data_IF_384921866015
#
_entry.id   IF_384921866015
#
_cell.length_a   1.000
_cell.length_b   1.000
_cell.length_c   1.000
_cell.angle_alpha   90.00
_cell.angle_beta   90.00
_cell.angle_gamma   90.00
#
_symmetry.space_group_name_H-M   'P 1'
#
loop_
_entity.id
_entity.type
_entity.pdbx_description
1 polymer ?
#
# COMPACT_ATOMS: atom_id res chain seq x y z
N UNK A 1 -21.90 16.86 -8.72
CA UNK A 1 -22.92 15.62 -8.41
C UNK A 1 -22.72 14.84 -7.10
N UNK A 2 -22.70 15.14 -5.90
CA UNK A 2 -22.09 13.78 -5.02
C UNK A 2 -22.10 12.48 -5.75
N UNK A 3 -21.21 11.82 -5.52
CA UNK A 3 -20.89 10.48 -5.83
C UNK A 3 -21.96 9.51 -4.85
N UNK A 4 -23.26 8.78 -5.38
CA UNK A 4 -24.28 7.95 -4.62
C UNK A 4 -23.11 7.10 -4.57
N UNK A 5 -23.64 6.82 -3.41
CA UNK A 5 -22.85 4.58 -2.93
C UNK A 5 -24.43 4.28 -3.38
N UNK A 6 -23.58 3.10 -4.10
CA UNK A 6 -24.02 1.69 -4.18
C UNK A 6 -23.81 0.87 -2.96
N UNK A 7 -24.57 -0.05 -3.20
CA UNK A 7 -25.00 -0.94 -2.24
C UNK A 7 -23.06 -1.77 -2.02
N UNK A 8 -22.34 -1.84 -3.46
CA UNK A 8 -20.92 -2.45 -3.36
C UNK A 8 -19.97 -1.47 -3.44
N UNK A 9 -20.26 0.04 -3.36
CA UNK A 9 -19.54 1.09 -3.48
C UNK A 9 -19.40 1.96 -2.29
N UNK A 10 -18.65 2.62 -1.61
CA UNK A 10 -18.31 3.88 -0.72
C UNK A 10 -17.42 4.75 -1.18
N UNK A 11 -17.77 5.94 -1.25
CA UNK A 11 -16.32 6.69 -1.28
C UNK A 11 -15.73 7.09 -0.19
N UNK A 12 -14.42 7.66 -0.01
CA UNK A 12 -13.71 7.79 0.71
C UNK A 12 -14.20 8.85 2.06
N UNK A 13 -14.53 9.89 1.46
CA UNK A 13 -15.88 10.54 2.15
C UNK A 13 -16.92 10.67 3.24
N UNK A 14 -17.19 9.17 2.80
CA UNK A 14 -18.03 8.97 4.22
C UNK A 14 -17.55 7.28 4.56
N UNK A 15 -16.07 7.67 4.36
CA UNK A 15 -16.05 6.05 5.18
C UNK A 15 -15.40 6.68 6.61
N UNK A 16 -15.50 5.56 7.52
CA UNK A 16 -15.30 5.92 9.57
C UNK A 16 -14.45 4.73 9.69
N UNK A 17 -13.58 4.76 10.56
CA UNK A 17 -12.96 3.23 11.41
C UNK A 17 -13.47 2.15 11.45
N UNK A 18 -14.94 2.79 11.98
CA UNK A 18 -15.83 1.91 12.11
C UNK A 18 -16.67 0.84 10.64
N UNK A 19 -16.02 1.51 9.65
CA UNK A 19 -16.63 0.38 8.39
C UNK A 19 -15.25 -0.66 8.23
N UNK A 20 -14.21 -0.26 8.97
CA UNK A 20 -13.06 -1.37 8.49
C UNK A 20 -13.64 -2.71 8.03
N UNK A 21 -14.52 -3.66 8.94
CA UNK A 21 -14.76 -4.86 8.08
C UNK A 21 -15.58 -4.66 7.11
N UNK A 22 -15.54 -3.56 6.27
CA UNK A 22 -16.73 -3.36 4.96
C UNK A 22 -15.96 -3.23 3.99
N UNK A 23 -14.92 -2.56 4.06
CA UNK A 23 -13.72 -1.78 3.02
C UNK A 23 -12.23 -2.15 3.45
N UNK A 24 -11.84 -2.92 4.53
CA UNK A 24 -10.65 -3.34 5.38
C UNK A 24 -9.55 -2.11 5.63
N UNK A 25 -8.71 -2.56 6.13
CA UNK A 25 -8.03 -1.57 6.74
C UNK A 25 -7.46 0.05 6.29
N UNK A 26 -6.96 -0.67 4.82
CA UNK A 26 -6.51 0.51 4.00
C UNK A 26 -7.58 1.62 3.70
N UNK A 27 -8.36 1.29 3.15
CA UNK A 27 -9.81 2.23 3.17
C UNK A 27 -10.27 2.98 4.32
N UNK A 28 -10.25 2.22 5.15
CA UNK A 28 -10.84 2.92 6.43
C UNK A 28 -9.89 3.71 6.82
N UNK A 29 -8.57 3.63 6.76
CA UNK A 29 -7.64 5.07 7.26
C UNK A 29 -7.41 6.13 6.05
N UNK A 30 -7.94 5.67 5.06
CA UNK A 30 -8.21 6.61 3.85
C UNK A 30 -9.29 7.69 4.44
N UNK A 31 -10.42 6.89 4.97
CA UNK A 31 -11.56 7.85 5.14
C UNK A 31 -11.19 8.42 6.61
N UNK A 32 -10.70 7.72 7.59
CA UNK A 32 -10.31 8.52 8.73
C UNK A 32 -9.59 9.82 8.68
N UNK A 33 -8.84 9.93 7.58
CA UNK A 33 -7.90 10.50 6.95
C UNK A 33 -8.40 11.73 6.39
N UNK A 34 -9.46 11.98 5.37
CA UNK A 34 -10.14 12.52 4.91
C UNK A 34 -10.97 13.07 6.14
N UNK A 35 -11.87 12.35 6.57
CA UNK A 35 -12.53 12.69 8.13
C UNK A 35 -11.94 13.78 8.74
N UNK A 36 -10.61 13.80 8.98
CA UNK A 36 -9.59 14.85 9.42
C UNK A 36 -8.74 15.95 9.36
N UNK A 37 -10.16 16.23 7.91
CA UNK A 37 -9.22 17.23 6.64
C UNK A 37 -7.86 17.38 6.35
N UNK A 38 -7.26 15.87 6.18
CA UNK A 38 -6.12 15.66 5.54
C UNK A 38 -6.18 15.36 4.14
N UNK A 39 -5.35 16.22 3.20
CA UNK A 39 -5.62 15.91 1.92
C UNK A 39 -5.07 14.64 1.46
N UNK A 40 -5.66 13.85 0.62
CA UNK A 40 -6.32 12.45 0.65
C UNK A 40 -6.75 12.96 -1.03
N UNK A 41 -5.99 12.29 -1.54
CA UNK A 41 -6.92 11.76 -3.64
C UNK A 41 -7.95 11.42 -3.13
N UNK A 42 -9.07 12.01 -3.85
CA UNK A 42 -10.53 11.58 -3.69
C UNK A 42 -10.37 10.42 -4.40
N UNK A 43 -11.66 9.07 -3.82
CA UNK A 43 -11.98 7.61 -4.55
C UNK A 43 -12.77 7.08 -3.69
N UNK A 44 -13.08 6.06 -4.05
CA UNK A 44 -13.90 4.87 -2.74
C UNK A 44 -13.22 3.64 -3.33
N UNK A 45 -14.36 2.94 -2.35
CA UNK A 45 -13.85 1.67 -1.71
C UNK A 45 -14.91 0.87 -2.98
N UNK A 46 -14.52 -0.85 -3.14
CA UNK A 46 -15.45 -1.27 -3.34
C UNK A 46 -15.56 -2.72 -1.99
N UNK A 47 -16.70 -2.63 -1.61
CA UNK A 47 -16.88 -3.49 -0.55
C UNK A 47 -16.57 -4.32 -0.19
N UNK A 48 -16.35 -5.07 0.82
CA UNK A 48 -16.32 -7.32 0.98
C UNK A 48 -17.04 -7.49 0.44
N UNK A 49 -18.45 -6.78 0.58
CA UNK A 49 -19.81 -7.37 0.31
C UNK A 49 -19.77 -7.48 -1.31
N UNK A 50 -19.27 -7.15 -1.89
CA UNK A 50 -18.80 -7.11 -3.67
C UNK A 50 -18.52 -8.34 -3.77
N UNK A 51 -17.30 -8.67 -3.22
CA UNK A 51 -16.43 -9.79 -3.26
C UNK A 51 -17.55 -10.98 -2.65
N UNK A 52 -18.11 -11.10 -1.87
CA UNK A 52 -18.96 -12.46 -0.99
C UNK A 52 -19.67 -12.09 -2.17
N UNK A 53 -20.75 -11.26 -2.60
CA UNK A 53 -22.00 -11.45 -3.36
C UNK A 53 -21.53 -11.70 -4.77
N UNK A 54 -19.94 -11.87 -5.49
CA UNK A 54 -19.23 -12.46 -6.48
C UNK A 54 -19.14 -13.52 -6.17
N UNK A 55 -18.81 -14.32 -5.16
CA UNK A 55 -18.84 -15.54 -4.77
C UNK A 55 -19.61 -16.27 -4.89
N UNK A 56 -20.88 -15.63 -4.13
CA UNK A 56 -22.18 -16.69 -3.94
C UNK A 56 -23.25 -16.42 -4.88
N UNK A 57 -22.72 -15.68 -6.13
CA UNK A 57 -23.90 -15.44 -7.30
C UNK A 57 -23.77 -16.77 -8.19
N UNK A 58 -22.06 -17.61 -8.12
CA UNK A 58 -22.13 -18.48 -9.01
C UNK A 58 -21.76 -19.70 -7.84
N UNK A 59 -20.59 -20.89 -8.68
CA UNK A 59 -20.00 -21.74 -8.46
C UNK A 59 -18.93 -21.44 -7.72
N UNK A 60 -17.84 -20.26 -7.95
CA UNK A 60 -17.33 -19.69 -7.81
C UNK A 60 -16.59 -19.78 -5.79
N UNK A 61 -17.39 -19.68 -5.26
CA UNK A 61 -17.29 -19.96 -3.48
C UNK A 61 -16.22 -21.52 -2.82
N UNK A 62 -17.38 -22.46 -4.21
CA UNK A 62 -17.24 -24.07 -3.80
C UNK A 62 -15.87 -24.22 -4.63
N UNK A 63 -16.12 -24.08 -5.38
CA UNK A 63 -14.54 -24.48 -6.74
C UNK A 63 -13.25 -23.92 -6.18
N UNK A 64 -12.49 -22.29 -5.66
CA UNK A 64 -12.18 -21.65 -4.76
C UNK A 64 -11.84 -22.74 -3.60
N UNK A 65 -12.82 -22.56 -2.92
CA UNK A 65 -12.41 -23.75 -1.58
C UNK A 65 -12.15 -25.17 -1.87
N UNK A 66 -12.20 -25.59 -3.26
CA UNK A 66 -12.03 -27.12 -3.32
C UNK A 66 -10.39 -27.00 -3.38
N UNK A 67 -10.14 -25.80 -4.50
CA UNK A 67 -8.58 -25.90 -4.67
C UNK A 67 -8.00 -25.52 -3.54
N UNK A 68 -8.33 -24.25 -2.98
CA UNK A 68 -6.94 -24.41 -1.56
C UNK A 68 -7.46 -25.18 -0.84
N UNK A 69 -8.37 -26.43 -0.77
CA UNK A 69 -8.29 -27.58 0.16
C UNK A 69 -7.78 -28.91 -0.10
N UNK A 70 -7.94 -28.96 -1.46
CA UNK A 70 -6.96 -30.29 -2.32
C UNK A 70 -5.51 -29.94 -2.53
N UNK A 71 -4.70 -28.71 -2.39
CA UNK A 71 -3.59 -28.53 -2.63
C UNK A 71 -2.82 -28.71 -1.62
N UNK A 72 -1.90 -29.48 -2.16
CA UNK A 72 -0.37 -30.02 -1.17
C UNK A 72 0.16 -28.36 -1.20
N UNK A 73 -0.10 -27.98 0.12
CA UNK A 73 0.91 -26.76 0.56
C UNK A 73 2.25 -26.83 0.66
N UNK A 74 2.78 -28.22 0.86
CA UNK A 74 4.18 -28.27 0.93
C UNK A 74 4.87 -28.01 -0.28
N UNK A 75 4.30 -27.92 -1.91
CA UNK A 75 5.13 -28.37 -2.73
C UNK A 75 4.64 -26.66 -3.42
N UNK A 76 5.59 -25.88 -3.53
CA UNK A 76 5.48 -25.09 -4.53
C UNK A 76 5.02 -24.58 -5.75
N UNK A 77 5.15 -26.18 -6.38
CA UNK A 77 4.57 -25.89 -7.90
C UNK A 77 3.30 -26.27 -7.50
N UNK A 78 2.40 -26.89 -6.84
CA UNK A 78 1.44 -27.30 -6.60
C UNK A 78 0.61 -26.14 -6.31
N UNK A 79 1.34 -25.03 -5.23
CA UNK A 79 0.47 -23.59 -4.85
C UNK A 79 0.58 -22.76 -5.83
N UNK A 80 1.50 -23.21 -6.98
CA UNK A 80 1.70 -21.96 -7.84
C UNK A 80 0.18 -22.47 -8.98
N UNK A 81 0.29 -23.44 -9.41
CA UNK A 81 -0.83 -24.45 -10.43
C UNK A 81 -2.14 -23.93 -9.88
N UNK A 82 -2.11 -24.00 -8.48
CA UNK A 82 -3.52 -23.71 -7.57
C UNK A 82 -4.26 -22.32 -7.88
N UNK A 83 -2.79 -21.02 -7.58
CA UNK A 83 -2.98 -20.04 -7.92
C UNK A 83 -3.64 -19.59 -9.12
N UNK A 84 -2.58 -20.39 -10.51
CA UNK A 84 -2.89 -19.64 -11.76
C UNK A 84 -4.55 -20.48 -11.99
N UNK A 85 -5.15 -21.65 -11.52
CA UNK A 85 -6.27 -22.10 -11.44
C UNK A 85 -7.19 -21.18 -11.04
N UNK A 86 -6.92 -20.60 -9.52
CA UNK A 86 -7.22 -19.37 -9.16
C UNK A 86 -7.96 -18.16 -9.85
N UNK A 87 -6.92 -17.88 -10.23
CA UNK A 87 -6.86 -16.33 -11.13
C UNK A 87 -7.39 -16.52 -12.60
N UNK A 88 -7.85 -17.78 -13.05
CA UNK A 88 -8.81 -18.30 -14.14
C UNK A 88 -9.82 -18.06 -13.85
N UNK A 89 -10.20 -18.68 -13.01
CA UNK A 89 -11.71 -18.85 -12.27
C UNK A 89 -12.03 -17.75 -11.98
N UNK A 90 -11.37 -16.69 -11.15
CA UNK A 90 -11.98 -15.44 -10.87
C UNK A 90 -12.12 -14.46 -11.90
N UNK A 91 -11.25 -14.56 -13.02
CA UNK A 91 -11.03 -13.99 -14.08
C UNK A 91 -12.16 -14.27 -15.27
N UNK A 92 -12.69 -15.89 -15.42
CA UNK A 92 -13.44 -16.12 -16.40
C UNK A 92 -15.26 -16.21 -15.68
N UNK A 93 -14.98 -16.33 -14.40
CA UNK A 93 -16.69 -16.34 -13.76
C UNK A 93 -17.13 -15.24 -14.46
N UNK A 94 -18.52 -14.93 -14.54
CA UNK A 94 -19.13 -13.86 -15.20
C UNK A 94 -19.87 -12.78 -13.60
N UNK A 95 -18.87 -11.68 -13.81
CA UNK A 95 -19.30 -10.59 -13.09
C UNK A 95 -20.85 -10.19 -12.71
N UNK A 96 -21.87 -10.59 -11.45
CA UNK A 96 -22.96 -9.97 -11.32
C UNK A 96 -23.21 -8.56 -11.99
N UNK A 97 -24.35 -7.90 -12.67
CA UNK A 97 -24.52 -6.70 -13.41
C UNK A 97 -24.33 -6.09 -12.61
N UNK A 98 -25.18 -5.72 -11.28
CA UNK A 98 -25.24 -5.23 -10.48
C UNK A 98 -24.35 -4.47 -9.17
N UNK A 99 -22.85 -5.43 -9.24
CA UNK A 99 -21.19 -5.20 -8.92
C UNK A 99 -20.96 -4.27 -10.18
N UNK A 100 -21.01 -4.54 -11.36
CA UNK A 100 -20.41 -4.52 -12.01
C UNK A 100 -20.95 -3.11 -12.64
N UNK A 101 -22.55 -2.29 -12.54
CA UNK A 101 -23.19 -1.32 -12.63
C UNK A 101 -22.06 -0.58 -11.28
N UNK A 102 -22.28 -0.69 -10.38
CA UNK A 102 -22.30 0.09 -8.94
C UNK A 102 -20.58 0.53 -8.93
N UNK A 103 -19.82 -0.10 -9.36
CA UNK A 103 -18.47 -0.08 -9.84
C UNK A 103 -18.36 0.69 -11.34
N UNK A 104 -18.60 0.77 -12.31
CA UNK A 104 -18.81 1.64 -13.17
C UNK A 104 -19.24 3.04 -13.31
N UNK A 105 -20.24 3.41 -12.40
CA UNK A 105 -21.09 4.09 -12.11
C UNK A 105 -20.61 5.12 -10.97
N UNK A 106 -19.45 4.83 -9.68
CA UNK A 106 -18.65 5.07 -8.92
C UNK A 106 -17.30 5.72 -9.58
N UNK A 107 -16.77 4.93 -10.60
CA UNK A 107 -15.53 5.16 -11.60
C UNK A 107 -15.74 6.58 -12.53
N UNK A 108 -17.04 6.60 -13.40
CA UNK A 108 -17.24 7.64 -14.05
C UNK A 108 -17.90 8.92 -13.44
N UNK A 109 -18.58 8.76 -12.40
CA UNK A 109 -18.97 9.63 -11.24
C UNK A 109 -17.73 10.76 -10.83
N UNK A 110 -17.01 9.90 -10.12
CA UNK A 110 -15.32 10.29 -10.04
C UNK A 110 -14.30 11.02 -11.18
N UNK A 111 -14.55 10.76 -12.27
CA UNK A 111 -14.19 10.94 -12.93
C UNK A 111 -14.13 12.52 -13.47
N UNK A 112 -16.04 12.26 -13.77
CA UNK A 112 -16.26 13.42 -14.18
C UNK A 112 -16.25 14.21 -13.61
N UNK A 113 -16.64 14.52 -12.04
CA UNK A 113 -15.77 14.87 -10.82
C UNK A 113 -15.00 16.23 -11.04
N UNK A 114 -14.13 15.17 -11.44
CA UNK A 114 -12.28 15.52 -11.05
C UNK A 114 -12.11 15.92 -12.21
N UNK A 115 -12.55 15.97 -13.60
CA UNK A 115 -12.32 16.61 -15.13
C UNK A 115 -12.84 17.71 -14.87
N UNK A 116 -14.21 17.97 -14.15
CA UNK A 116 -14.89 19.41 -14.18
C UNK A 116 -13.84 20.26 -13.00
N UNK A 117 -13.70 19.72 -11.84
CA UNK A 117 -13.08 20.90 -10.72
C UNK A 117 -11.58 20.99 -11.82
N UNK A 118 -10.73 20.29 -12.19
CA UNK A 118 -9.36 20.15 -12.82
C UNK A 118 -9.74 21.07 -14.16
N UNK A 119 -11.00 21.39 -15.10
CA UNK A 119 -11.25 21.87 -16.54
C UNK A 119 -10.71 20.82 -17.45
N UNK A 120 -10.85 19.58 -17.39
CA UNK A 120 -10.07 18.42 -18.62
C UNK A 120 -11.32 18.47 -19.53
N UNK A 121 -10.69 17.98 -20.78
CA UNK A 121 -11.50 18.05 -21.61
C UNK A 121 -12.14 16.53 -21.70
N UNK A 122 -11.34 15.79 -21.25
CA UNK A 122 -11.84 14.08 -20.97
C UNK A 122 -12.53 13.89 -19.54
N UNK A 123 -13.45 13.47 -19.94
CA UNK A 123 -14.57 13.47 -18.26
C UNK A 123 -14.25 12.43 -18.14
N UNK A 124 -14.01 11.06 -18.81
CA UNK A 124 -14.45 10.00 -18.58
C UNK A 124 -12.84 8.75 -18.13
N UNK A 125 -12.10 9.37 -18.32
CA UNK A 125 -11.02 8.60 -18.57
C UNK A 125 -9.21 8.98 -17.86
N UNK A 126 -9.91 9.75 -16.15
CA UNK A 126 -9.22 10.40 -15.41
C UNK A 126 -8.68 9.06 -14.47
N UNK A 127 -6.95 8.66 -14.41
CA UNK A 127 -6.16 7.77 -14.13
C UNK A 127 -6.41 7.80 -12.35
N UNK A 128 -6.70 6.45 -12.21
CA UNK A 128 -6.79 6.23 -11.32
C UNK A 128 -5.98 4.71 -10.72
N UNK A 129 -5.27 4.81 -9.06
CA UNK A 129 -4.88 3.61 -8.97
C UNK A 129 -5.91 2.56 -8.03
N UNK A 130 -5.85 1.48 -8.53
CA UNK A 130 -6.34 0.53 -7.96
C UNK A 130 -5.60 -0.65 -7.04
N UNK A 131 -6.20 -0.58 -5.36
CA UNK A 131 -5.32 -1.32 -4.57
C UNK A 131 -5.99 -2.01 -3.70
N UNK A 132 -5.48 -2.93 -3.62
CA UNK A 132 -6.13 -4.25 -2.41
C UNK A 132 -6.24 -3.63 -1.06
N UNK A 133 -7.47 -3.88 -0.27
CA UNK A 133 -7.45 -3.26 1.04
C UNK A 133 -7.91 -4.88 1.88
N UNK A 134 -7.01 -5.34 2.29
CA UNK A 134 -7.52 -6.17 3.36
C UNK A 134 -8.38 -5.96 4.63
N UNK A 135 -9.13 -6.91 5.37
CA UNK A 135 -9.93 -6.33 6.54
C UNK A 135 -8.70 -6.54 7.80
N UNK A 136 -7.81 -7.63 7.35
CA UNK A 136 -6.86 -7.68 8.78
C UNK A 136 -5.27 -7.56 7.96
N UNK A 137 -5.27 -6.34 7.82
CA UNK A 137 -3.98 -5.94 7.00
C UNK A 137 -2.79 -5.97 8.06
N UNK A 138 -2.86 -6.05 8.91
CA UNK A 138 -1.75 -5.85 10.51
C UNK A 138 -1.73 -7.66 10.57
N UNK A 139 -2.55 -8.25 10.86
CA UNK A 139 -2.66 -9.69 11.08
C UNK A 139 -1.67 -10.76 10.43
N UNK A 140 -1.23 -11.90 10.53
CA UNK A 140 -0.23 -13.18 9.75
C UNK A 140 -1.43 -13.60 8.54
N UNK A 141 -2.53 -13.43 8.57
CA UNK A 141 -3.02 -13.30 7.10
C UNK A 141 -3.03 -12.41 6.13
N UNK A 142 -3.18 -11.19 6.15
CA UNK A 142 -2.69 -10.32 5.28
C UNK A 142 -1.11 -10.16 4.90
N UNK A 143 -0.03 -11.01 5.75
CA UNK A 143 1.12 -11.00 5.70
C UNK A 143 1.45 -12.11 4.69
N UNK A 144 0.40 -12.74 4.15
CA UNK A 144 0.49 -13.60 3.29
C UNK A 144 -0.17 -14.21 2.11
N UNK A 145 -1.55 -12.77 2.52
CA UNK A 145 -2.77 -12.95 1.30
C UNK A 145 -2.50 -11.28 0.66
N UNK A 146 -1.59 -11.26 -0.53
CA UNK A 146 -1.55 -10.00 -1.41
C UNK A 146 -1.10 -8.50 -0.57
N UNK A 147 0.02 -8.95 -0.47
CA UNK A 147 1.06 -7.66 -0.77
C UNK A 147 1.38 -6.76 -1.48
N UNK A 148 -0.21 -5.67 -1.61
CA UNK A 148 0.25 -4.47 -2.09
C UNK A 148 -0.15 -4.85 -3.83
N UNK A 149 -0.97 -5.83 -4.27
CA UNK A 149 -1.41 -5.75 -5.58
C UNK A 149 -1.96 -4.61 -5.71
N UNK A 150 -1.38 -3.72 -6.93
CA UNK A 150 -1.76 -2.13 -6.90
C UNK A 150 -1.48 -1.88 -8.18
N UNK A 151 -2.50 -1.67 -8.76
CA UNK A 151 -2.06 -1.42 -10.10
C UNK A 151 -2.43 0.18 -10.24
N UNK A 152 -1.11 1.00 -10.81
CA UNK A 152 -0.88 2.36 -11.20
C UNK A 152 -1.54 3.09 -12.29
N UNK A 153 -1.85 4.07 -12.53
CA UNK A 153 -2.47 4.67 -13.94
C UNK A 153 -3.46 3.60 -14.29
N UNK A 154 -4.25 3.23 -14.37
CA UNK A 154 -5.46 2.49 -14.52
C UNK A 154 -6.68 3.54 -15.26
N UNK A 155 -6.64 3.79 -16.48
CA UNK A 155 -7.79 4.61 -17.35
C UNK A 155 -8.89 3.38 -17.82
N UNK A 156 -10.13 4.33 -17.56
CA UNK A 156 -11.62 3.54 -18.39
C UNK A 156 -12.18 2.13 -17.24
N UNK A 157 -13.57 2.73 -17.71
CA UNK A 157 -14.14 1.76 -16.80
C UNK A 157 -13.91 0.22 -16.75
N UNK A 158 -14.16 -0.34 -17.79
CA UNK A 158 -13.67 -1.70 -18.32
C UNK A 158 -12.02 -2.07 -17.33
N UNK A 159 -11.15 -1.34 -17.35
CA UNK A 159 -10.05 -1.57 -17.09
C UNK A 159 -10.06 -1.33 -15.43
N UNK A 160 -10.66 -0.64 -14.51
CA UNK A 160 -10.84 -0.45 -13.04
C UNK A 160 -11.71 -1.86 -12.84
N UNK A 161 -12.80 -2.31 -13.79
CA UNK A 161 -12.89 -3.20 -13.20
C UNK A 161 -12.54 -4.47 -13.71
N UNK A 162 -11.67 -4.86 -14.50
CA UNK A 162 -10.85 -5.63 -14.40
C UNK A 162 -10.13 -5.64 -13.40
N UNK A 163 -9.19 -4.57 -12.70
CA UNK A 163 -8.17 -4.81 -12.38
C UNK A 163 -8.76 -4.69 -10.47
N UNK A 164 -9.66 -4.09 -10.43
CA UNK A 164 -10.65 -4.93 -9.48
C UNK A 164 -10.95 -6.50 -9.27
N UNK A 165 -10.80 -7.27 -10.12
CA UNK A 165 -11.32 -8.23 -10.12
C UNK A 165 -10.01 -9.10 -10.06
N UNK A 166 -8.58 -8.49 -10.74
CA UNK A 166 -7.27 -9.03 -10.17
C UNK A 166 -6.33 -8.74 -8.79
N UNK A 167 -7.24 -7.38 -8.32
CA UNK A 167 -6.90 -7.61 -6.97
C UNK A 167 -7.70 -8.57 -5.88
N UNK A 168 -9.04 -9.35 -6.46
CA UNK A 168 -9.81 -10.40 -6.29
C UNK A 168 -9.01 -11.66 -5.99
N UNK A 169 -8.53 -11.75 -7.36
CA UNK A 169 -8.03 -12.78 -7.50
C UNK A 169 -6.58 -13.28 -6.47
N UNK A 170 -5.78 -11.90 -6.63
CA UNK A 170 -4.45 -11.84 -5.57
C UNK A 170 -4.88 -12.82 -4.19
N UNK A 171 -5.73 -12.94 -3.47
CA UNK A 171 -6.67 -13.41 -2.40
C UNK A 171 -6.07 -14.71 -2.55
N UNK A 172 -5.51 -15.16 -3.97
CA UNK A 172 -5.14 -16.73 -3.84
C UNK A 172 -3.54 -16.61 -4.49
N UNK A 173 -2.92 -15.87 -3.96
CA UNK A 173 -1.58 -15.91 -4.32
C UNK A 173 -0.92 -17.68 -3.57
N UNK A 174 0.09 -18.21 -4.07
CA UNK A 174 0.54 -19.54 -3.20
C UNK A 174 1.05 -19.36 -1.86
N UNK A 175 1.20 -17.98 -1.49
CA UNK A 175 1.38 -17.89 0.11
C UNK A 175 -0.02 -18.03 0.62
N UNK A 176 -1.06 -17.04 0.14
CA UNK A 176 -2.40 -17.05 1.04
C UNK A 176 -3.02 -18.39 0.47
N UNK A 177 -3.14 -19.17 -0.25
CA UNK A 177 -3.44 -20.85 -0.68
C UNK A 177 -2.84 -21.26 0.85
N UNK A 178 -1.71 -21.57 0.48
CA UNK A 178 -0.20 -22.23 1.61
C UNK A 178 -1.32 -22.00 3.46
N UNK A 179 -1.70 -20.65 3.43
CA UNK A 179 -2.01 -19.99 4.92
C UNK A 179 -3.40 -20.62 5.41
N UNK A 180 -3.91 -20.66 4.03
CA UNK A 180 -5.84 -20.60 4.71
C UNK A 180 -5.85 -22.89 4.58
N UNK A 181 -4.81 -23.10 4.05
CA UNK A 181 -4.93 -24.41 3.61
C UNK A 181 -5.08 -25.20 5.11
N UNK A 182 -6.02 -26.12 5.50
CA UNK A 182 -6.10 -26.97 6.34
C UNK A 182 -7.02 -26.15 7.26
N UNK A 183 -7.48 -24.59 7.75
CA UNK A 183 -8.16 -23.99 8.01
C UNK A 183 -9.68 -24.99 7.75
N UNK A 184 -10.61 -24.45 9.15
CA UNK A 184 -12.19 -24.60 8.88
C UNK A 184 -12.14 -23.68 8.16
N UNK A 185 -13.82 -23.80 8.07
CA UNK A 185 -14.13 -22.92 7.00
C UNK A 185 -14.73 -21.38 7.45
N UNK A 186 -15.09 -21.15 8.57
CA UNK A 186 -15.21 -19.77 9.22
C UNK A 186 -13.75 -19.55 9.27
N UNK A 187 -12.57 -19.93 9.24
CA UNK A 187 -11.36 -19.27 9.89
C UNK A 187 -10.61 -18.46 8.29
N UNK A 188 -10.83 -19.78 7.24
CA UNK A 188 -10.27 -19.53 5.65
C UNK A 188 -11.65 -18.44 5.03
N UNK A 189 -12.86 -18.33 5.48
CA UNK A 189 -13.92 -16.85 5.39
C UNK A 189 -13.18 -15.83 5.98
N UNK A 190 -12.90 -15.89 7.32
CA UNK A 190 -12.50 -14.94 7.78
C UNK A 190 -10.86 -14.25 6.99
N UNK A 191 -10.39 -15.45 7.25
CA UNK A 191 -8.84 -15.00 6.25
C UNK A 191 -9.13 -14.53 4.81
N UNK A 192 -9.98 -14.57 3.98
CA UNK A 192 -10.61 -14.58 2.25
C UNK A 192 -11.27 -13.26 1.97
N UNK A 193 -11.49 -12.22 3.21
CA UNK A 193 -12.41 -11.20 2.71
C UNK A 193 -11.48 -9.76 2.66
N UNK A 194 -11.57 -9.19 1.29
CA UNK A 194 -10.77 -8.56 0.80
C UNK A 194 -11.81 -7.31 0.34
N UNK A 195 -11.44 -5.72 0.19
CA UNK A 195 -12.22 -4.60 -0.39
C UNK A 195 -11.11 -4.39 -1.71
N UNK A 196 -11.27 -3.46 -2.44
CA UNK A 196 -10.23 -2.61 -3.46
C UNK A 196 -10.62 -1.19 -2.93
N UNK A 197 -9.39 -0.60 -3.04
CA UNK A 197 -9.80 1.03 -3.12
C UNK A 197 -9.41 1.23 -4.38
N UNK A 198 -9.98 2.43 -5.19
CA UNK A 198 -10.23 3.09 -6.23
C UNK A 198 -9.84 4.50 -6.03
N UNK A 199 -8.83 4.59 -6.38
CA UNK A 199 -8.27 5.79 -5.51
C UNK A 199 -7.70 7.18 -6.80
N UNK A 200 -7.99 8.16 -7.29
CA UNK A 200 -7.42 9.08 -7.93
C UNK A 200 -5.84 8.89 -8.05
N UNK A 201 -5.30 8.94 -9.26
CA UNK A 201 -3.21 8.77 -9.17
C UNK A 201 -3.43 10.79 -8.81
N UNK A 202 -2.74 10.48 -7.62
CA UNK A 202 -2.12 12.37 -8.02
C UNK A 202 -1.20 12.53 -9.15
N UNK A 203 -1.37 13.35 -9.76
CA UNK A 203 0.03 14.32 -10.75
C UNK A 203 0.87 14.83 -9.76
N UNK A 204 1.66 13.71 -10.03
CA UNK A 204 2.87 14.59 -9.14
C UNK A 204 4.47 13.59 -9.54
N UNK A 205 5.00 14.08 -9.53
CA UNK A 205 6.50 13.99 -10.18
C UNK A 205 7.56 13.50 -8.94
N UNK A 206 7.14 13.61 -7.66
CA UNK A 206 8.04 13.39 -6.28
C UNK A 206 6.56 12.73 -5.49
N UNK A 207 7.61 11.39 -4.77
CA UNK A 207 7.01 11.17 -4.13
C UNK A 207 7.69 10.19 -3.14
N UNK A 208 7.44 9.94 -1.82
CA UNK A 208 8.11 8.66 -1.06
C UNK A 208 6.96 8.87 0.24
N UNK A 209 7.79 8.04 1.26
CA UNK A 209 7.35 7.69 2.88
C UNK A 209 8.01 8.60 4.02
N UNK A 210 7.27 8.58 4.95
CA UNK A 210 7.47 9.80 6.26
C UNK A 210 7.17 8.68 7.43
N UNK A 211 7.73 8.45 7.90
CA UNK A 211 8.01 7.87 9.21
C UNK A 211 7.98 8.65 10.47
N UNK A 212 6.82 8.69 11.45
CA UNK A 212 7.37 9.85 12.57
C UNK A 212 7.73 8.89 13.86
N UNK A 213 8.34 8.15 13.75
CA UNK A 213 9.43 7.30 14.26
C UNK A 213 10.83 6.71 13.75
N UNK A 214 12.03 7.06 14.34
CA UNK A 214 13.32 6.70 13.42
C UNK A 214 13.03 5.22 13.64
N UNK A 215 13.16 5.05 11.45
CA UNK A 215 12.69 3.45 11.50
C UNK A 215 14.16 2.63 11.88
N UNK A 216 15.12 3.31 12.13
CA UNK A 216 16.47 2.51 12.75
C UNK A 216 16.76 2.62 13.65
N UNK A 217 16.28 3.63 14.79
CA UNK A 217 16.23 3.06 16.52
C UNK A 217 15.30 3.02 17.39
N UNK A 218 14.00 3.52 16.49
CA UNK A 218 12.73 3.81 17.35
C UNK A 218 12.58 5.07 18.25
N UNK A 219 13.76 6.05 18.20
CA UNK A 219 13.47 7.44 18.73
C UNK A 219 12.01 7.95 17.87
N UNK A 220 11.24 8.39 19.41
CA UNK A 220 10.08 9.09 18.58
C UNK A 220 9.87 10.30 18.81
N UNK A 221 11.16 11.15 18.87
CA UNK A 221 11.66 12.43 18.94
C UNK A 221 11.73 13.46 17.47
N UNK A 222 11.94 12.03 16.38
CA UNK A 222 12.56 11.94 15.16
C UNK A 222 11.03 12.05 13.81
N UNK A 223 11.20 12.84 13.05
CA UNK A 223 10.56 12.62 12.00
C UNK A 223 11.93 11.75 10.82
N UNK A 224 11.80 11.14 9.70
CA UNK A 224 12.32 10.71 8.66
C UNK A 224 11.57 10.68 7.96
N UNK A 225 11.98 11.62 6.33
CA UNK A 225 11.46 11.99 5.20
C UNK A 225 11.99 10.33 3.92
N UNK A 226 11.91 9.77 3.21
CA UNK A 226 12.58 9.19 2.15
C UNK A 226 11.66 9.67 1.15
N UNK A 227 12.02 10.32 -0.36
CA UNK A 227 11.78 10.85 -1.32
C UNK A 227 12.25 10.88 -2.17
N UNK A 228 11.78 10.41 -3.59
CA UNK A 228 12.57 10.21 -5.10
C UNK A 228 11.64 11.14 -6.17
N UNK A 229 12.45 11.02 -7.08
CA UNK A 229 11.64 11.09 -8.51
C UNK A 229 10.46 10.42 -8.79
N UNK A 230 9.56 10.60 -9.57
CA UNK A 230 8.52 9.62 -10.07
C UNK A 230 7.16 9.45 -8.84
N UNK A 231 6.62 8.38 -8.95
CA UNK A 231 5.67 7.94 -8.91
C UNK A 231 6.24 7.07 -7.68
N UNK A 232 5.76 6.90 -6.21
CA UNK A 232 6.18 6.34 -5.35
C UNK A 232 6.30 5.02 -5.00
N UNK A 233 5.87 3.71 -6.23
CA UNK A 233 6.74 2.61 -6.19
C UNK A 233 7.99 2.44 -5.91
N UNK A 234 8.95 3.19 -6.82
CA UNK A 234 10.10 2.69 -6.82
C UNK A 234 10.70 2.76 -4.91
N UNK A 235 10.14 3.75 -4.47
CA UNK A 235 10.53 4.32 -2.66
C UNK A 235 9.67 3.07 -2.07
N UNK A 236 8.53 2.43 -2.16
CA UNK A 236 7.80 1.90 -1.33
C UNK A 236 8.72 0.18 -2.14
N UNK A 237 8.89 0.15 -3.15
CA UNK A 237 9.84 -1.62 -3.77
C UNK A 237 11.07 -1.37 -3.37
N UNK A 238 11.63 -0.30 -2.50
CA UNK A 238 13.60 -0.26 -2.18
C UNK A 238 13.95 -0.51 -3.64
N UNK A 239 13.15 -0.69 -4.76
CA UNK A 239 14.52 -0.51 -6.17
C UNK A 239 15.21 0.86 -6.30
N UNK A 240 15.04 2.42 -5.40
CA UNK A 240 15.69 3.30 -5.96
C UNK A 240 16.07 3.34 -4.53
N UNK A 241 17.48 4.17 -4.04
CA UNK A 241 18.23 4.75 -3.08
C UNK A 241 17.20 6.10 -2.84
N UNK A 242 16.47 6.59 -2.16
CA UNK A 242 15.67 7.68 -2.27
C UNK A 242 16.86 8.67 -1.23
N UNK A 243 16.55 10.22 -1.71
CA UNK A 243 17.05 11.19 -0.66
C UNK A 243 16.35 11.49 0.77
N UNK A 244 16.97 11.40 1.42
CA UNK A 244 16.63 11.23 2.88
C UNK A 244 16.65 12.38 3.64
N UNK A 245 16.02 12.74 4.42
CA UNK A 245 15.89 14.21 5.27
C UNK A 245 15.09 13.73 6.70
N UNK A 246 16.23 14.27 7.88
CA UNK A 246 16.01 13.85 9.41
C UNK A 246 15.42 15.10 10.05
N UNK A 247 14.29 15.74 10.57
CA UNK A 247 13.50 16.24 11.07
C UNK A 247 13.49 16.04 13.02
N UNK A 248 13.70 16.78 13.52
CA UNK A 248 13.33 17.14 15.03
C UNK A 248 11.60 17.38 14.92
N UNK A 249 10.85 17.35 15.65
CA UNK A 249 9.62 17.02 15.65
C UNK A 249 9.14 18.56 16.16
N UNK A 250 9.76 18.71 17.73
CA UNK A 250 9.35 19.69 17.82
C UNK A 250 9.99 21.39 17.52
N UNK A 251 9.26 21.54 16.75
CA UNK A 251 9.46 22.73 15.93
C UNK A 251 10.51 22.01 14.63
N UNK A 252 9.81 21.58 13.68
CA UNK A 252 9.97 20.96 12.43
C UNK A 252 11.32 21.49 12.06
N UNK A 253 12.62 21.02 11.99
CA UNK A 253 14.05 21.75 11.95
C UNK A 253 14.46 20.53 11.15
N UNK A 254 15.28 20.23 9.97
CA UNK A 254 15.80 20.04 9.11
C UNK A 254 17.48 19.20 10.30
N UNK A 255 17.67 17.84 10.91
CA UNK A 255 18.60 17.92 11.25
C UNK A 255 19.93 17.68 10.27
N UNK A 256 19.29 16.70 9.23
CA UNK A 256 20.13 16.08 8.23
C UNK A 256 19.51 15.74 6.94
N UNK A 257 20.17 16.02 5.96
CA UNK A 257 20.12 15.71 4.59
C UNK A 257 21.28 14.91 3.55
N UNK A 258 20.39 14.15 3.24
CA UNK A 258 21.42 13.24 2.27
C UNK A 258 20.63 12.92 0.75
N UNK A 259 21.52 13.76 0.23
CA UNK A 259 20.75 13.42 -1.58
C UNK A 259 21.55 11.87 -1.86
N UNK A 260 20.80 11.28 -2.51
CA UNK A 260 21.47 9.90 -3.02
C UNK A 260 21.31 10.78 -4.81
N UNK A 261 22.07 9.61 -5.37
CA UNK A 261 22.14 9.15 -7.00
C UNK A 261 20.96 8.43 -7.06
N UNK A 262 19.67 9.22 -8.08
CA UNK A 262 18.60 8.21 -8.37
C UNK A 262 18.59 8.19 -9.92
N UNK A 263 18.67 6.62 -10.07
CA UNK A 263 18.96 6.41 -11.42
C UNK A 263 17.93 6.31 -12.41
N UNK A 264 16.76 5.85 -11.58
CA UNK A 264 15.09 5.46 -12.26
C UNK A 264 14.41 6.26 -11.83
N UNK A 265 13.47 6.46 -12.57
CA UNK A 265 12.16 7.11 -11.78
C UNK A 265 10.94 6.26 -12.47
N UNK A 266 9.84 5.89 -11.60
CA UNK A 266 8.11 5.06 -12.61
C UNK A 266 7.66 7.07 -13.04
N UNK A 267 7.08 6.86 -14.33
CA UNK A 267 6.39 7.79 -14.89
C UNK A 267 4.90 6.87 -15.34
N UNK A 268 3.98 7.86 -15.67
CA UNK A 268 2.95 7.64 -16.80
C UNK A 268 3.72 6.94 -18.01
N UNK A 269 3.04 5.79 -18.63
CA UNK A 269 3.07 5.14 -19.93
C UNK A 269 2.63 6.83 -20.87
N UNK A 270 3.50 6.65 -22.08
CA UNK A 270 3.43 7.44 -23.40
C UNK A 270 1.96 7.12 -23.98
N UNK A 271 1.60 5.54 -23.62
CA UNK A 271 0.07 4.94 -23.93
C UNK A 271 -1.33 5.71 -23.36
N UNK A 272 -0.83 6.70 -22.17
CA UNK A 272 -1.52 7.04 -21.37
C UNK A 272 -2.24 6.15 -20.46
N UNK A 273 -1.59 4.86 -20.22
CA UNK A 273 -2.51 3.37 -19.57
C UNK A 273 -0.86 3.01 -19.14
N UNK A 274 -1.36 2.72 -17.58
CA UNK A 274 0.03 2.05 -17.11
C UNK A 274 1.19 2.84 -16.57
N UNK A 275 1.90 2.77 -16.63
CA UNK A 275 3.27 2.88 -15.60
C UNK A 275 4.65 2.71 -16.41
N UNK A 276 5.54 3.12 -16.46
CA UNK A 276 6.57 2.69 -16.79
C UNK A 276 7.91 2.88 -16.48
N UNK A 277 8.76 2.05 -16.31
CA UNK A 277 10.77 2.60 -15.41
C UNK A 277 11.50 3.59 -16.90
N UNK A 278 11.63 4.43 -16.29
CA UNK A 278 12.49 5.43 -17.10
C UNK A 278 13.82 5.83 -16.66
N UNK A 279 14.90 6.16 -17.26
CA UNK A 279 16.31 6.44 -17.02
C UNK A 279 16.16 8.04 -16.30
N UNK A 280 16.08 8.43 -15.04
CA UNK A 280 16.19 9.99 -14.61
C UNK A 280 17.45 10.29 -15.37
N UNK A 281 16.91 11.62 -16.29
CA UNK A 281 18.33 12.75 -16.86
C UNK A 281 19.43 13.01 -15.68
N UNK A 282 20.38 12.76 -16.30
CA UNK A 282 21.72 12.86 -15.56
C UNK A 282 22.04 14.20 -15.08
N UNK A 283 21.16 15.10 -15.31
CA UNK A 283 21.22 16.42 -14.55
C UNK A 283 20.37 16.05 -13.41
N UNK A 284 19.25 15.35 -13.31
CA UNK A 284 18.47 15.50 -12.45
C UNK A 284 18.84 14.52 -11.28
N UNK A 285 19.54 13.43 -11.45
CA UNK A 285 19.99 12.29 -10.87
C UNK A 285 20.71 12.64 -9.19
N UNK A 286 21.83 14.01 -9.14
CA UNK A 286 22.20 14.26 -8.10
C UNK A 286 21.38 15.30 -7.09
N UNK A 287 20.28 16.09 -7.54
CA UNK A 287 19.58 16.63 -6.92
C UNK A 287 18.54 16.55 -6.02
N UNK A 288 18.46 17.02 -5.53
CA UNK A 288 17.34 16.91 -4.05
C UNK A 288 16.16 17.30 -4.93
N UNK A 289 15.24 16.08 -4.73
CA UNK A 289 13.75 16.07 -5.35
C UNK A 289 12.56 16.84 -4.54
N UNK A 290 12.99 17.21 -2.92
CA UNK A 290 12.38 17.99 -2.74
C UNK A 290 12.78 19.84 -1.76
N UNK A 291 12.01 20.42 -1.93
CA UNK A 291 12.77 21.76 -1.36
C UNK A 291 12.67 21.15 -0.15
N UNK A 292 13.66 22.53 0.81
CA UNK A 292 13.12 22.42 1.99
C UNK A 292 11.64 22.85 2.72
N UNK A 293 11.18 24.04 1.75
CA UNK A 293 9.91 24.20 2.07
C UNK A 293 9.15 22.80 1.65
N UNK A 294 9.26 22.23 1.69
CA UNK A 294 8.09 21.16 0.90
C UNK A 294 8.50 20.31 2.24
N UNK A 295 9.96 19.52 2.38
CA UNK A 295 9.81 19.02 3.46
C UNK A 295 9.66 18.88 4.83
N UNK A 296 9.68 20.53 5.03
CA UNK A 296 8.88 21.11 6.23
C UNK A 296 7.14 20.47 6.09
N UNK A 297 6.65 21.24 5.48
CA UNK A 297 4.99 20.72 4.60
C UNK A 297 5.16 19.50 4.99
N UNK A 298 5.66 18.42 4.50
CA UNK A 298 5.45 16.64 4.79
C UNK A 298 5.57 16.78 6.32
N UNK A 299 6.27 17.51 6.90
CA UNK A 299 7.11 17.09 8.43
C UNK A 299 5.29 17.44 9.16
N UNK A 300 5.32 18.58 9.30
CA UNK A 300 3.92 19.38 9.62
C UNK A 300 2.50 18.31 9.14
N UNK A 301 2.20 18.44 8.35
CA UNK A 301 1.34 16.79 7.74
C UNK A 301 1.23 15.70 8.18
N UNK A 302 2.73 15.18 8.27
CA UNK A 302 2.72 13.75 8.72
C UNK A 302 2.33 14.04 10.50
N UNK A 303 2.97 15.06 11.16
CA UNK A 303 2.64 15.47 13.10
C UNK A 303 1.17 15.45 12.95
N UNK A 304 0.57 16.15 12.49
CA UNK A 304 -1.42 16.02 12.38
C UNK A 304 -1.92 14.26 12.05
N UNK A 305 -0.86 13.64 10.93
CA UNK A 305 -1.81 12.31 10.80
C UNK A 305 -1.39 11.51 12.09
N UNK A 306 -0.05 11.40 12.57
CA UNK A 306 0.10 11.34 13.76
C UNK A 306 -0.53 11.49 14.98
N UNK A 307 -1.04 12.93 15.09
CA UNK A 307 -1.78 13.28 16.21
C UNK A 307 -3.18 12.41 15.93
N UNK A 308 -3.74 12.69 14.88
CA UNK A 308 -4.98 11.72 14.67
C UNK A 308 -4.95 10.29 15.23
N UNK A 309 -4.18 9.40 14.76
CA UNK A 309 -3.77 8.03 14.79
C UNK A 309 -3.47 7.97 16.51
N UNK A 310 -2.56 9.00 17.50
CA UNK A 310 -2.26 8.91 18.54
C UNK A 310 -0.67 8.23 18.99
N UNK A 311 -0.05 7.32 17.55
CA UNK A 311 0.45 6.52 17.32
C UNK A 311 1.60 6.82 16.32
N UNK A 312 2.54 6.61 16.35
CA UNK A 312 3.89 6.72 15.42
C UNK A 312 3.41 6.35 13.76
N UNK A 313 3.47 6.38 13.13
CA UNK A 313 2.94 6.34 11.32
C UNK A 313 3.94 6.16 10.78
N UNK A 314 3.45 5.23 9.57
CA UNK A 314 4.28 4.91 8.14
C UNK A 314 3.43 5.75 7.14
N UNK A 315 3.80 6.97 6.74
CA UNK A 315 2.56 7.34 5.57
C UNK A 315 3.23 7.45 4.25
N UNK A 316 2.92 7.27 3.13
CA UNK A 316 3.01 6.97 1.98
C UNK A 316 2.36 8.60 1.19
N UNK A 317 2.65 9.55 -0.11
CA UNK A 317 2.55 10.26 0.50
C UNK A 317 3.15 11.00 -1.11
N UNK A 318 2.45 11.66 -1.99
CA UNK A 318 2.97 11.45 -3.68
C UNK A 318 2.56 13.89 -3.34
N UNK A 319 3.69 14.70 -4.34
CA UNK A 319 3.80 15.90 -4.05
C UNK A 319 3.31 16.04 -5.48
N UNK A 320 2.09 17.08 -5.54
CA UNK A 320 1.11 17.45 -6.63
C UNK A 320 2.16 18.86 -6.97
N UNK A 321 2.26 19.15 -7.93
CA UNK A 321 2.94 20.65 -8.15
C UNK A 321 1.70 21.75 -9.05
N UNK A 322 1.22 22.16 -8.37
CA UNK A 322 0.12 23.51 -8.96
C UNK A 322 0.70 24.20 -9.74
N UNK A 323 -0.01 24.92 -10.86
CA UNK A 323 0.02 25.93 -11.49
C UNK A 323 0.93 27.28 -11.07
N UNK A 324 0.97 27.40 -9.96
CA UNK A 324 1.05 28.80 -9.27
C UNK A 324 2.84 28.82 -8.44
N UNK A 325 3.03 27.11 -9.13
CA UNK A 325 4.49 27.09 -8.15
C UNK A 325 4.48 26.84 -6.86
N UNK A 326 3.45 26.56 -6.48
CA UNK A 326 3.05 25.26 -5.10
C UNK A 326 2.80 24.34 -4.86
N UNK A 327 3.52 23.59 -4.11
CA UNK A 327 2.89 22.11 -4.09
C UNK A 327 2.27 21.76 -3.09
N UNK A 328 1.44 20.65 -3.08
CA UNK A 328 0.06 20.38 -2.75
C UNK A 328 0.94 19.06 -1.82
N UNK A 329 1.05 18.03 -0.54
CA UNK A 329 1.02 16.90 -0.33
C UNK A 329 -0.33 16.31 -0.41
N UNK A 330 -0.17 15.09 -1.50
CA UNK A 330 -1.44 14.66 -1.11
C UNK A 330 -0.96 12.94 -0.65
N UNK A 331 -1.68 12.39 0.42
CA UNK A 331 -1.61 11.53 1.50
C UNK A 331 -2.24 10.30 0.75
N UNK A 332 -1.38 9.09 0.38
CA UNK A 332 -1.36 7.87 -0.39
C UNK A 332 -2.33 6.78 0.28
N UNK A 333 -1.62 6.59 1.41
CA UNK A 333 -1.30 5.67 2.57
C UNK A 333 -0.95 6.09 3.93
N UNK A 334 -1.64 5.93 5.03
CA UNK A 334 -1.22 5.58 6.75
C UNK A 334 -1.67 4.53 7.04
N UNK A 335 -0.32 4.01 7.99
CA UNK A 335 -0.37 3.08 9.03
C UNK A 335 0.28 2.58 9.67
N UNK A 336 0.02 2.24 11.04
CA UNK A 336 0.87 2.90 12.37
C UNK A 336 2.30 1.96 12.01
N UNK A 337 3.40 2.36 12.54
CA UNK A 337 4.81 1.83 12.23
C UNK A 337 5.16 1.58 13.52
N UNK A 338 5.00 -0.15 13.41
CA UNK A 338 5.41 -1.46 14.31
C UNK A 338 6.69 -2.01 13.77
N UNK A 339 7.13 -2.08 13.40
CA UNK A 339 8.53 -2.76 12.25
C UNK A 339 9.75 -2.11 13.43
N UNK A 340 10.12 -0.93 13.89
CA UNK A 340 10.95 -0.77 14.71
C UNK A 340 11.23 -1.65 15.82
N UNK A 341 9.84 -2.34 16.84
CA UNK A 341 9.89 -3.17 17.37
C UNK A 341 10.66 -4.28 17.19
N UNK A 342 10.06 -5.46 15.91
CA UNK A 342 10.55 -6.06 15.83
C UNK A 342 12.10 -6.12 15.58
N UNK A 343 12.70 -5.30 14.38
CA UNK A 343 14.19 -4.71 14.38
C UNK A 343 14.87 -5.13 15.18
N UNK A 344 14.24 -3.83 16.48
CA UNK A 344 15.19 -4.38 17.63
C UNK A 344 15.20 -5.71 18.57
N UNK A 345 13.79 -6.37 18.40
CA UNK A 345 13.98 -8.10 18.95
C UNK A 345 14.91 -8.79 18.42
N UNK A 346 15.06 -8.57 16.74
CA UNK A 346 15.52 -9.80 15.88
C UNK A 346 17.11 -8.55 16.56
N UNK A 347 17.61 -7.48 16.37
CA UNK A 347 19.25 -7.24 16.50
C UNK A 347 19.52 -7.83 18.13
N UNK A 348 18.31 -7.57 18.74
CA UNK A 348 18.73 -8.19 20.38
C UNK A 348 18.87 -9.85 20.33
N UNK A 349 18.30 -10.66 19.61
CA UNK A 349 18.12 -12.15 19.52
C UNK A 349 20.23 -12.24 18.62
N UNK A 350 20.18 -11.61 17.69
CA UNK A 350 21.70 -11.25 17.02
C UNK A 350 22.48 -11.47 17.90
N UNK A 351 22.22 -9.89 18.88
CA UNK A 351 23.55 -9.77 20.02
C UNK A 351 23.25 -11.30 21.40
N UNK A 352 22.47 -11.52 21.28
CA UNK A 352 22.20 -12.70 22.11
C UNK A 352 23.08 -14.09 21.59
N UNK A 353 22.97 -13.95 20.26
CA UNK A 353 23.46 -15.25 19.52
C UNK A 353 25.30 -15.13 19.09
N UNK A 354 25.47 -13.64 19.26
CA UNK A 354 26.66 -13.32 18.76
C UNK A 354 27.70 -13.42 20.58
N UNK A 355 26.72 -12.93 21.37
CA UNK A 355 27.38 -13.05 23.04
C UNK A 355 28.06 -15.07 23.69
N UNK A 356 26.89 -15.57 23.07
CA UNK A 356 26.69 -16.77 23.47
C UNK A 356 28.43 -17.73 22.35
N UNK A 357 28.55 -17.59 21.21
CA UNK A 357 29.66 -17.61 20.58
C UNK A 357 30.91 -17.26 21.00
N UNK A 358 30.87 -15.97 21.36
CA UNK A 358 31.93 -15.65 21.89
C UNK A 358 32.66 -16.13 23.44
N UNK A 359 31.20 -16.52 24.49
CA UNK A 359 31.76 -17.11 25.53
C UNK A 359 32.07 -18.34 25.40
N UNK A 360 31.58 -19.29 24.20
CA UNK A 360 32.18 -21.07 23.83
C UNK A 360 33.71 -20.97 23.68
N UNK A 361 34.11 -19.55 23.11
CA UNK A 361 35.38 -19.24 22.44
C UNK A 361 36.00 -18.79 23.63
N UNK A 362 36.17 -18.27 24.46
CA UNK A 362 37.02 -18.30 26.06
C UNK A 362 37.26 -19.16 26.72
N UNK A 363 36.34 -20.00 26.43
CA UNK A 363 36.29 -20.99 27.57
C UNK A 363 37.61 -22.10 26.89
N UNK A 364 37.47 -22.35 25.55
CA UNK A 364 38.46 -23.01 25.11
C UNK A 364 39.76 -22.89 25.24
N UNK A 365 40.54 -21.76 25.65
CA UNK A 365 41.74 -20.59 25.10
C UNK A 365 42.13 -21.11 26.84
N UNK A 366 41.29 -21.39 28.04
CA UNK A 366 42.15 -21.25 29.50
C UNK A 366 42.44 -22.74 29.77
N UNK A 367 41.93 -23.55 29.05
CA UNK A 367 42.78 -25.07 29.20
C UNK A 367 43.95 -26.01 28.50
N UNK A 368 44.86 -24.69 27.94
CA UNK A 368 45.89 -25.32 27.19
C UNK A 368 47.40 -24.70 27.55
N UNK A 369 47.69 -24.29 29.39
CA UNK A 369 48.26 -23.19 29.73
C UNK A 369 49.04 -23.76 30.93
N UNK A 370 49.13 -25.88 31.09
CA UNK A 370 49.83 -26.04 32.28
C UNK A 370 50.00 -27.87 32.35
N UNK A 371 51.40 -27.57 31.01
CA UNK A 371 52.39 -28.57 31.74
C UNK A 371 53.95 -28.47 31.39
N UNK A 372 54.62 -27.84 32.26
CA UNK A 372 56.31 -27.83 31.99
C UNK A 372 56.57 -29.29 32.93
#
# INVERSE_FOLDING_TARGET
>A
MNMTAGPYTKPFGQLVAADRPSVGGKCASLGELVSAGLPVPDGFAVTVDAFEDYRDDSTLREELKNLVQAVDATSASALQLAHDKAVELVLSHPLPGTIEEDIRSAYLALSRETAQRRGLADTDNIPVAVRSSSVDEDGDAASFAGQQETYLWVVGEDDVIAKVRECWASMYSPQAIAYRHGMDDVDAHDASMISVAVQLMADADVAGVTFTVSPRTGDRSVIAINASWGLGQSVVSGEVTPDEYWLNKIGPEITTTRVAHKLHEYVPAASGVGVVLQDIPVERQDIACLSEVDVIALAEIALRVEKHYGCPQDIEWALEHNTDGSSTVMLLQSRPETNWKKRKEEKAAAAKTSSTSGLMGFMSTVTKGATS
#
